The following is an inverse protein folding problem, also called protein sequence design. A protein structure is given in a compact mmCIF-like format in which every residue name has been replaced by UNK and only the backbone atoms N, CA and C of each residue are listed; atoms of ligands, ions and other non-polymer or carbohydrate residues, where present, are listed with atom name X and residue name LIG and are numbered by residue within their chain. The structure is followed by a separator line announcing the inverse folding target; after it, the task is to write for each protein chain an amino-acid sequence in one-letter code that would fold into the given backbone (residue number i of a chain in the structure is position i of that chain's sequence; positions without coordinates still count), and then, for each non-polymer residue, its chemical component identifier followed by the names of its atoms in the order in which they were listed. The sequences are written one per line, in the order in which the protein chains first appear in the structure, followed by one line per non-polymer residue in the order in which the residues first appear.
data_IF_209650658139
#
_entry.id   IF_209650658139
#
_cell.length_a   1.000
_cell.length_b   1.000
_cell.length_c   1.000
_cell.angle_alpha   90.00
_cell.angle_beta   90.00
_cell.angle_gamma   90.00
#
_symmetry.space_group_name_H-M   'P 1'
#
loop_
_entity.id
_entity.type
_entity.pdbx_description
1 polymer ?
#
# COMPACT_ATOMS: atom_id res chain seq x y z
N UNK A 1 -24.36 6.24 -3.83
CA UNK A 1 -23.73 5.35 -3.33
C UNK A 1 -21.83 5.35 -3.70
N UNK A 2 -21.50 5.32 -5.10
CA UNK A 2 -20.20 5.53 -4.63
C UNK A 2 -19.35 6.71 -4.67
N UNK A 3 -20.25 8.38 -3.97
CA UNK A 3 -19.76 9.30 -3.46
C UNK A 3 -19.32 9.19 -2.19
N UNK A 4 -20.49 8.38 -1.69
CA UNK A 4 -20.61 8.14 -0.14
C UNK A 4 -19.28 7.34 0.47
N UNK A 5 -19.09 6.25 -0.89
CA UNK A 5 -18.03 5.26 -0.28
C UNK A 5 -16.75 6.15 -0.59
N UNK A 6 -16.25 7.07 -1.87
CA UNK A 6 -15.03 7.94 -1.55
C UNK A 6 -15.36 9.22 -0.69
N UNK A 7 -16.34 9.30 -0.20
CA UNK A 7 -16.42 10.35 0.96
C UNK A 7 -15.59 9.82 2.49
N UNK A 8 -16.40 8.53 3.00
CA UNK A 8 -15.49 8.02 3.54
C UNK A 8 -14.45 7.66 3.61
N UNK A 9 -13.48 7.12 2.27
CA UNK A 9 -12.63 6.50 2.41
C UNK A 9 -11.46 7.68 2.60
N UNK A 10 -12.15 8.98 1.56
CA UNK A 10 -11.05 10.10 1.92
C UNK A 10 -10.89 10.75 3.28
N UNK A 11 -12.16 10.47 3.95
CA UNK A 11 -12.26 11.14 5.71
C UNK A 11 -11.64 10.19 6.47
N UNK A 12 -11.72 8.69 5.82
CA UNK A 12 -10.41 7.91 6.78
C UNK A 12 -9.16 7.88 6.38
N UNK A 13 -8.47 8.12 5.77
CA UNK A 13 -7.66 8.60 5.33
C UNK A 13 -6.94 9.80 5.61
N UNK A 14 -7.90 11.26 6.13
CA UNK A 14 -7.43 12.20 6.63
C UNK A 14 -7.32 12.05 8.05
N UNK A 15 -8.28 11.33 8.76
CA UNK A 15 -7.95 11.24 9.85
C UNK A 15 -7.25 10.04 10.35
N UNK A 16 -6.71 9.13 9.60
CA UNK A 16 -5.90 8.06 9.91
C UNK A 16 -4.30 8.89 10.30
N UNK A 17 -4.16 9.73 9.08
CA UNK A 17 -2.48 10.41 9.37
C UNK A 17 -2.72 11.12 10.69
N UNK A 18 -3.51 11.90 11.25
CA UNK A 18 -3.35 12.77 12.53
C UNK A 18 -3.40 11.36 13.73
N UNK A 19 -3.78 10.41 13.40
CA UNK A 19 -4.14 9.30 14.74
C UNK A 19 -2.50 8.58 14.72
N UNK A 20 -1.93 8.14 13.41
CA UNK A 20 -0.33 7.59 13.47
C UNK A 20 0.24 8.47 14.03
N UNK A 21 0.54 9.81 13.90
CA UNK A 21 1.41 11.07 14.27
C UNK A 21 1.23 11.10 15.71
N UNK A 22 -0.24 10.64 16.65
CA UNK A 22 -0.22 11.18 17.60
C UNK A 22 0.40 9.57 18.62
N UNK A 23 0.15 8.34 18.26
CA UNK A 23 0.37 7.07 18.83
C UNK A 23 1.77 7.23 18.65
N UNK A 24 2.59 7.58 17.47
CA UNK A 24 4.12 7.71 17.33
C UNK A 24 4.18 8.44 18.60
N UNK A 25 4.12 9.49 19.06
CA UNK A 25 4.67 10.38 19.38
C UNK A 25 4.57 9.75 21.17
N UNK A 26 3.08 9.29 21.46
CA UNK A 26 3.20 8.48 23.01
C UNK A 26 3.31 7.25 22.62
N UNK A 27 3.76 6.51 21.83
CA UNK A 27 4.97 5.80 21.79
C UNK A 27 6.20 5.85 22.07
N UNK A 28 6.53 7.10 21.45
CA UNK A 28 7.64 7.39 21.81
C UNK A 28 7.66 8.02 23.28
N UNK A 29 7.03 8.70 23.95
CA UNK A 29 7.39 8.99 25.26
C UNK A 29 6.87 7.97 26.19
N UNK A 30 6.65 6.84 25.82
CA UNK A 30 6.35 5.77 27.01
C UNK A 30 7.61 4.95 26.81
N UNK A 31 8.33 5.03 25.56
CA UNK A 31 10.03 4.78 25.82
C UNK A 31 10.09 3.49 25.02
N UNK A 32 8.58 3.09 24.25
CA UNK A 32 8.86 1.54 23.59
C UNK A 32 9.88 1.35 22.55
N UNK A 33 9.96 0.13 22.48
CA UNK A 33 11.46 -0.13 21.32
C UNK A 33 11.29 0.33 20.09
N UNK A 34 10.01 0.04 19.52
CA UNK A 34 9.31 -0.38 17.98
C UNK A 34 8.91 1.22 17.87
N UNK A 35 8.35 2.47 18.20
CA UNK A 35 7.07 3.43 18.03
C UNK A 35 7.05 3.45 16.38
N UNK A 36 8.00 3.28 15.62
CA UNK A 36 7.09 2.94 14.08
C UNK A 36 5.93 1.89 13.71
N UNK A 37 6.26 0.82 14.64
CA UNK A 37 5.70 -0.24 14.54
C UNK A 37 4.07 -0.02 14.66
N UNK A 38 3.94 1.25 15.41
CA UNK A 38 2.63 1.08 15.98
C UNK A 38 2.26 2.44 14.83
N UNK A 39 2.68 2.91 14.56
CA UNK A 39 1.90 3.74 13.81
C UNK A 39 1.76 3.27 12.02
N UNK A 40 2.94 2.77 11.74
CA UNK A 40 2.82 1.28 10.53
C UNK A 40 1.43 0.60 10.62
N UNK A 41 1.38 0.14 11.88
CA UNK A 41 0.08 -0.36 11.93
C UNK A 41 -1.22 -0.08 11.94
N UNK A 42 -1.50 1.49 12.10
CA UNK A 42 -2.40 2.44 11.47
C UNK A 42 -2.42 2.64 9.77
N UNK A 43 -0.94 2.83 9.59
CA UNK A 43 -0.92 3.45 7.99
C UNK A 43 -1.02 2.39 6.99
N UNK A 44 -0.35 1.46 7.40
CA UNK A 44 -0.46 0.63 6.22
C UNK A 44 -1.85 -0.54 5.52
N UNK A 45 -3.18 -0.53 6.53
CA UNK A 45 -4.46 -1.21 6.23
C UNK A 45 -4.79 -0.17 4.94
N UNK A 46 -4.97 0.78 5.29
CA UNK A 46 -5.12 2.01 4.30
C UNK A 46 -4.76 1.74 2.83
N UNK A 47 -3.08 1.77 3.13
CA UNK A 47 -2.46 1.66 2.24
C UNK A 47 -2.56 0.14 1.37
N UNK A 48 -2.94 -0.96 2.18
CA UNK A 48 -3.29 -2.16 1.55
C UNK A 48 -4.36 -2.10 0.84
N UNK A 49 -5.82 -1.20 1.33
CA UNK A 49 -7.00 -1.19 0.38
C UNK A 49 -6.46 -0.70 -1.01
N UNK A 50 -5.47 0.47 -0.76
CA UNK A 50 -5.26 1.44 -2.23
C UNK A 50 -4.63 0.20 -3.22
N UNK A 51 -3.39 -0.51 -2.50
CA UNK A 51 -3.26 -1.18 -3.50
C UNK A 51 -3.58 -2.71 -3.98
N UNK A 52 -4.49 -3.13 -3.01
CA UNK A 52 -5.52 -4.01 -3.37
C UNK A 52 -6.87 -3.92 -5.05
N UNK A 53 -7.07 -2.18 -4.54
CA UNK A 53 -7.87 -1.81 -5.97
C UNK A 53 -7.07 -2.16 -6.63
N UNK A 54 -5.55 -1.22 -6.83
CA UNK A 54 -4.75 -0.89 -7.64
C UNK A 54 -4.60 -2.41 -8.69
N UNK A 55 -4.21 -3.58 -7.88
CA UNK A 55 -4.01 -4.79 -7.94
C UNK A 55 -4.85 -5.69 -8.98
N UNK A 56 -6.38 -5.36 -8.17
CA UNK A 56 -7.59 -6.05 -9.01
C UNK A 56 -7.61 -5.26 -10.10
N UNK A 57 -7.97 -4.09 -10.67
CA UNK A 57 -7.99 -3.08 -11.78
C UNK A 57 -6.70 -3.57 -12.76
N UNK A 58 -6.00 -3.77 -12.27
CA UNK A 58 -4.36 -3.92 -13.10
C UNK A 58 -4.17 -5.59 -13.70
N UNK A 59 -4.61 -6.11 -12.38
CA UNK A 59 -4.39 -8.11 -12.71
C UNK A 59 -4.17 -8.32 -14.09
N UNK A 60 -5.61 -8.00 -14.98
CA UNK A 60 -5.47 -8.64 -16.25
C UNK A 60 -4.34 -8.32 -17.21
N UNK A 61 -3.69 -7.11 -17.26
CA UNK A 61 -2.54 -6.25 -17.63
C UNK A 61 -1.19 -6.73 -16.96
N UNK A 62 -0.65 -6.68 -16.08
CA UNK A 62 -0.05 -7.49 -15.06
C UNK A 62 -0.07 -8.91 -15.19
N UNK A 63 -0.72 -10.23 -15.36
CA UNK A 63 -0.82 -11.07 -15.95
C UNK A 63 -0.37 -11.53 -17.06
N UNK A 64 -0.85 -10.37 -18.30
CA UNK A 64 -0.38 -10.61 -19.60
C UNK A 64 1.36 -10.10 -20.03
N UNK A 65 1.23 -9.31 -19.19
CA UNK A 65 3.13 -8.56 -19.41
C UNK A 65 4.22 -9.93 -18.74
N UNK A 66 3.71 -10.49 -17.45
CA UNK A 66 4.19 -11.43 -16.55
C UNK A 66 4.26 -13.10 -17.81
N UNK A 67 3.03 -13.23 -19.00
CA UNK A 67 3.27 -14.14 -19.65
C UNK A 67 4.37 -13.70 -20.48
N UNK A 68 3.88 -12.38 -21.36
CA UNK A 68 4.73 -11.97 -22.22
C UNK A 68 6.32 -11.72 -21.62
N UNK A 69 6.77 -11.52 -20.97
CA UNK A 69 8.33 -11.63 -20.10
C UNK A 69 9.06 -13.15 -19.79
N UNK A 70 8.06 -14.35 -19.73
CA UNK A 70 8.15 -15.79 -19.62
C UNK A 70 8.30 -16.44 -21.11
N UNK A 71 7.96 -15.87 -21.97
CA UNK A 71 8.01 -16.22 -23.76
C UNK A 71 9.21 -16.77 -24.25
N UNK A 72 10.44 -16.80 -23.23
CA UNK A 72 11.52 -17.61 -23.39
C UNK A 72 12.23 -16.88 -24.88
N UNK A 73 12.09 -15.70 -25.26
CA UNK A 73 13.50 -14.72 -25.77
C UNK A 73 14.37 -14.62 -24.87
N UNK A 74 15.62 -14.87 -25.56
CA UNK A 74 17.18 -14.61 -24.29
C UNK A 74 17.47 -13.33 -24.25
N UNK A 75 17.50 -13.09 -23.02
CA UNK A 75 18.14 -11.08 -22.70
C UNK A 75 19.25 -11.05 -23.93
N UNK A 76 19.48 -9.74 -24.82
CA UNK A 76 20.11 -9.46 -25.52
C UNK A 76 21.22 -9.67 -24.32
N UNK A 77 21.56 -9.61 -22.99
CA UNK A 77 22.73 -9.58 -21.90
C UNK A 77 23.57 -11.45 -22.60
N UNK A 78 22.40 -12.26 -22.81
CA UNK A 78 23.15 -13.40 -23.41
C UNK A 78 23.82 -13.97 -24.39
N UNK A 79 23.86 -12.37 -24.83
CA UNK A 79 24.82 -12.66 -26.84
C UNK A 79 26.26 -11.43 -26.35
N UNK A 80 26.54 -11.16 -25.55
CA UNK A 80 27.62 -10.79 -25.46
C UNK A 80 29.19 -11.68 -24.44
#
# INVERSE_FOLDING_TARGET
MSDLVLALLVGLFVIQIPMAVLVYIDARRLGLENPEQYDLGIILPAAGFLVFAYYVSKRGMLARRAAESDDGRPSETERA
#
